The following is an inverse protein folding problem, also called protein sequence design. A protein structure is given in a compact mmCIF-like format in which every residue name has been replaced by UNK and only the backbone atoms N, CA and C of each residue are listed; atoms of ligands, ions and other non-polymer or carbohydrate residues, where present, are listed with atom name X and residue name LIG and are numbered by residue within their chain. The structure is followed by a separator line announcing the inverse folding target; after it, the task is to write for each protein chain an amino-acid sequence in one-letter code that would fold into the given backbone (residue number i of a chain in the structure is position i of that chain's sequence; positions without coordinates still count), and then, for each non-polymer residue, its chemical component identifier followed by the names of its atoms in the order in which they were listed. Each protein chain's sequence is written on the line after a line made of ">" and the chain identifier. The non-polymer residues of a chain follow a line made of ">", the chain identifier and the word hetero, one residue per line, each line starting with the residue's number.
data_IF_148878733953
#
_entry.id   IF_148878733953
#
_cell.length_a   1.000
_cell.length_b   1.000
_cell.length_c   1.000
_cell.angle_alpha   90.00
_cell.angle_beta   90.00
_cell.angle_gamma   90.00
#
_symmetry.space_group_name_H-M   'P 1'
#
loop_
_entity.id
_entity.type
_entity.pdbx_description
1 polymer ?
#
# COMPACT_ATOMS: atom_id res chain seq x y z
N UNK A 1 70.74 -3.02 37.34
CA UNK A 1 69.79 -2.34 35.76
C UNK A 1 68.25 -2.57 36.25
N UNK A 2 67.43 -1.63 35.40
CA UNK A 2 66.49 -0.77 36.07
C UNK A 2 65.34 -1.64 35.31
N UNK A 3 64.03 -1.67 36.11
CA UNK A 3 62.79 -1.06 35.58
C UNK A 3 62.07 -2.55 35.34
N UNK A 4 60.45 -2.75 35.73
CA UNK A 4 59.67 -2.22 35.40
C UNK A 4 58.64 -3.18 36.72
N UNK A 5 57.95 -2.26 37.15
CA UNK A 5 56.56 -2.73 38.38
C UNK A 5 55.50 -2.72 37.55
N UNK A 6 54.82 -3.43 37.48
CA UNK A 6 53.51 -3.24 36.47
C UNK A 6 52.40 -3.29 37.74
N UNK A 7 51.87 -2.06 37.47
CA UNK A 7 50.75 -1.63 37.82
C UNK A 7 49.39 -2.29 37.84
N UNK A 8 48.76 -3.22 38.43
CA UNK A 8 47.37 -3.93 37.96
C UNK A 8 46.14 -3.07 37.37
N UNK A 9 45.67 -2.94 37.02
CA UNK A 9 44.44 -1.63 36.96
C UNK A 9 43.49 -2.05 38.25
N UNK A 10 42.89 -1.00 38.61
CA UNK A 10 42.10 -1.25 39.70
C UNK A 10 40.49 -1.65 39.40
N UNK A 11 40.54 -2.73 39.75
CA UNK A 11 39.23 -3.39 39.69
C UNK A 11 38.62 -4.70 40.16
N UNK A 12 39.69 -5.69 40.23
CA UNK A 12 39.62 -7.35 40.13
C UNK A 12 39.83 -7.43 41.91
N UNK A 13 38.24 -7.18 42.48
CA UNK A 13 38.35 -8.09 43.79
C UNK A 13 37.45 -9.17 43.51
N UNK A 14 37.86 -10.05 42.55
CA UNK A 14 37.32 -11.10 42.75
C UNK A 14 36.96 -11.79 43.64
N UNK A 15 35.47 -11.71 44.30
CA UNK A 15 34.92 -12.35 45.28
C UNK A 15 35.16 -13.60 44.74
N UNK A 16 35.82 -14.63 44.55
CA UNK A 16 35.57 -15.85 44.30
C UNK A 16 34.88 -16.94 45.47
N UNK A 17 33.43 -16.56 45.60
CA UNK A 17 32.45 -17.09 46.02
C UNK A 17 31.68 -17.82 45.62
N UNK A 18 32.55 -19.21 45.30
CA UNK A 18 31.80 -19.79 44.03
C UNK A 18 30.24 -20.24 45.05
N UNK A 19 29.06 -20.15 44.07
CA UNK A 19 27.43 -20.51 44.43
C UNK A 19 27.76 -21.98 44.93
N UNK A 20 26.75 -21.91 46.15
CA UNK A 20 26.91 -23.30 46.20
C UNK A 20 26.67 -24.27 45.82
N UNK A 21 26.72 -25.98 45.97
CA UNK A 21 26.49 -26.57 44.95
C UNK A 21 24.61 -27.07 44.60
N UNK A 22 24.20 -26.23 43.47
CA UNK A 22 22.91 -26.01 43.34
C UNK A 22 22.60 -27.43 42.79
N UNK A 23 21.16 -27.87 43.21
CA UNK A 23 20.42 -29.78 42.65
C UNK A 23 20.44 -29.57 40.88
N UNK A 24 21.32 -30.79 40.53
CA UNK A 24 20.91 -30.60 38.98
C UNK A 24 20.00 -31.18 38.17
N UNK A 25 18.56 -30.50 38.88
CA UNK A 25 17.73 -29.95 38.27
C UNK A 25 17.67 -28.79 37.79
N UNK A 26 17.75 -27.72 38.94
CA UNK A 26 17.89 -26.14 38.74
C UNK A 26 19.29 -25.94 38.19
N UNK A 27 20.23 -26.58 38.07
CA UNK A 27 21.11 -26.31 36.81
C UNK A 27 20.45 -26.18 35.30
N UNK A 28 19.50 -27.68 35.19
CA UNK A 28 19.25 -27.39 33.90
C UNK A 28 18.14 -26.39 33.51
N UNK A 29 17.42 -26.25 34.51
CA UNK A 29 16.36 -24.81 34.05
C UNK A 29 17.10 -23.83 33.83
N UNK A 30 18.29 -23.56 34.60
CA UNK A 30 19.02 -21.85 34.30
C UNK A 30 19.62 -22.24 33.02
N UNK A 31 20.06 -23.63 32.41
CA UNK A 31 20.71 -23.71 31.04
C UNK A 31 19.61 -23.51 30.39
N UNK A 32 18.35 -23.76 30.60
CA UNK A 32 17.21 -24.27 29.19
C UNK A 32 16.82 -22.59 29.45
N UNK A 33 16.33 -21.69 30.46
CA UNK A 33 16.42 -20.46 30.42
C UNK A 33 17.20 -19.46 29.72
N UNK A 34 18.64 -19.58 30.02
CA UNK A 34 19.63 -19.18 29.32
C UNK A 34 19.30 -19.44 27.73
N UNK A 35 19.68 -20.64 27.61
CA UNK A 35 19.32 -21.06 25.99
C UNK A 35 17.99 -20.26 25.22
N UNK A 36 17.01 -19.99 26.37
CA UNK A 36 15.80 -19.43 25.58
C UNK A 36 16.23 -17.63 25.52
N UNK A 37 16.82 -17.19 26.57
CA UNK A 37 17.33 -16.01 26.28
C UNK A 37 18.12 -15.79 25.39
N UNK A 38 19.13 -16.79 25.32
CA UNK A 38 20.26 -16.25 24.04
C UNK A 38 20.19 -16.18 22.48
N UNK A 39 19.13 -17.67 22.02
CA UNK A 39 18.30 -17.74 20.89
C UNK A 39 17.07 -16.40 20.91
N UNK A 40 16.97 -15.78 21.73
CA UNK A 40 15.72 -14.73 21.70
C UNK A 40 16.90 -13.01 21.39
N UNK A 41 17.75 -13.56 21.76
CA UNK A 41 18.33 -11.98 22.04
C UNK A 41 19.37 -12.35 20.74
N UNK A 42 19.80 -12.71 20.32
CA UNK A 42 20.84 -13.05 18.65
C UNK A 42 19.92 -13.92 17.51
N UNK A 43 18.34 -13.62 17.53
CA UNK A 43 17.34 -14.16 16.75
C UNK A 43 17.98 -12.98 15.58
N UNK A 44 17.45 -14.14 14.24
CA UNK A 44 17.93 -13.24 13.20
C UNK A 44 16.94 -11.86 12.65
N UNK A 45 15.92 -11.98 13.67
CA UNK A 45 15.15 -10.67 13.43
C UNK A 45 15.95 -8.98 14.19
N UNK A 46 16.70 -8.95 15.30
CA UNK A 46 17.52 -8.58 16.06
C UNK A 46 18.79 -8.47 15.60
N UNK A 47 19.00 -8.99 14.05
CA UNK A 47 20.96 -8.41 13.48
C UNK A 47 20.54 -7.21 13.13
N UNK A 48 21.57 -6.54 12.81
CA UNK A 48 21.69 -5.29 12.36
C UNK A 48 21.84 -5.60 10.70
N UNK A 49 21.19 -4.86 10.56
CA UNK A 49 20.49 -4.82 8.82
C UNK A 49 19.37 -5.77 8.88
N UNK A 50 18.72 -5.75 9.92
CA UNK A 50 17.32 -6.40 9.68
C UNK A 50 16.22 -5.84 8.55
N UNK A 51 16.10 -6.08 7.88
CA UNK A 51 14.87 -5.50 7.28
C UNK A 51 13.48 -6.43 7.35
N UNK A 52 12.94 -5.61 7.72
CA UNK A 52 11.15 -5.84 8.48
C UNK A 52 10.84 -6.50 7.32
N UNK A 53 9.76 -8.23 7.15
CA UNK A 53 8.78 -8.17 5.73
C UNK A 53 7.80 -6.91 5.11
N UNK A 54 8.12 -7.03 3.93
CA UNK A 54 7.60 -6.04 3.12
C UNK A 54 5.91 -6.44 3.08
N UNK A 55 5.01 -4.93 3.52
CA UNK A 55 3.51 -5.08 3.43
C UNK A 55 2.75 -5.78 2.72
N UNK A 56 2.25 -7.02 3.10
CA UNK A 56 1.54 -7.45 1.83
C UNK A 56 0.27 -6.81 1.65
N UNK A 57 -0.56 -6.85 0.60
CA UNK A 57 -1.80 -6.34 0.06
C UNK A 57 -3.05 -6.36 0.85
N UNK A 58 -3.55 -5.82 0.86
CA UNK A 58 -4.64 -5.97 2.03
C UNK A 58 -6.21 -6.16 0.75
N UNK A 59 -7.09 -7.06 1.53
CA UNK A 59 -8.13 -6.85 0.41
C UNK A 59 -8.85 -5.68 0.31
N UNK A 60 -9.54 -5.54 -0.83
CA UNK A 60 -9.84 -4.81 -1.59
C UNK A 60 -10.54 -4.11 -0.92
N UNK A 61 -11.87 -4.93 -0.12
CA UNK A 61 -13.20 -4.96 0.16
C UNK A 61 -12.68 -3.90 1.91
N UNK A 62 -11.04 -4.04 2.17
CA UNK A 62 -10.85 -3.33 3.48
C UNK A 62 -10.96 -1.45 2.73
N UNK A 63 -10.66 -1.43 2.15
CA UNK A 63 -10.69 0.30 1.61
C UNK A 63 -11.86 0.78 1.37
N UNK A 64 -12.52 -0.17 0.30
CA UNK A 64 -13.79 -0.20 0.72
C UNK A 64 -15.04 0.37 1.76
N UNK A 65 -15.00 0.03 2.52
CA UNK A 65 -15.62 -0.02 3.56
C UNK A 65 -14.96 0.88 4.88
N UNK A 66 -13.66 1.18 5.27
CA UNK A 66 -13.01 2.08 5.30
C UNK A 66 -14.10 3.54 4.72
N UNK A 67 -14.01 3.47 3.49
CA UNK A 67 -14.42 4.68 2.89
C UNK A 67 -16.09 4.98 3.09
N UNK A 68 -16.34 4.14 2.98
CA UNK A 68 -17.99 3.85 3.45
C UNK A 68 -18.45 4.44 4.28
N UNK A 69 -17.47 3.68 5.59
CA UNK A 69 -18.14 4.29 6.77
C UNK A 69 -17.44 5.07 7.16
N UNK A 70 -16.70 6.26 6.74
CA UNK A 70 -16.02 7.33 6.83
C UNK A 70 -17.42 8.64 6.12
N UNK A 71 -17.74 7.76 5.12
CA UNK A 71 -19.16 8.71 4.43
C UNK A 71 -18.47 10.73 4.32
N UNK A 72 -19.37 11.07 4.47
CA UNK A 72 -19.42 12.83 4.49
C UNK A 72 -18.47 13.15 5.96
N UNK A 73 -17.81 12.45 6.66
CA UNK A 73 -17.13 12.98 8.09
C UNK A 73 -18.42 13.63 8.46
N UNK A 74 -19.94 13.58 8.40
CA UNK A 74 -20.99 14.55 9.67
C UNK A 74 -20.92 13.62 11.00
N UNK A 75 -20.78 12.61 10.86
CA UNK A 75 -20.90 11.43 12.24
C UNK A 75 -20.06 12.18 13.35
N UNK A 76 -20.23 11.91 14.47
CA UNK A 76 -19.23 12.16 15.96
C UNK A 76 -18.11 10.84 15.56
N UNK A 77 -18.11 10.04 15.59
CA UNK A 77 -17.18 9.07 15.57
C UNK A 77 -16.01 9.32 15.09
N UNK A 78 -15.84 9.82 13.70
CA UNK A 78 -15.07 10.08 13.21
C UNK A 78 -13.99 11.37 13.21
N UNK A 79 -14.52 12.54 14.68
CA UNK A 79 -13.63 13.54 14.83
C UNK A 79 -12.68 13.57 15.00
N UNK A 80 -12.04 12.90 15.22
CA UNK A 80 -10.46 12.57 15.45
C UNK A 80 -9.82 13.04 13.47
N UNK A 81 -10.35 11.96 12.76
CA UNK A 81 -9.91 12.08 11.71
C UNK A 81 -10.06 13.07 10.54
N UNK A 82 -11.21 13.94 10.84
CA UNK A 82 -11.35 15.18 10.37
C UNK A 82 -9.73 16.11 9.89
N UNK A 83 -9.19 16.23 10.76
CA UNK A 83 -7.85 16.91 10.79
C UNK A 83 -6.95 16.35 9.77
N UNK A 84 -7.13 14.66 9.37
CA UNK A 84 -6.34 14.22 8.91
C UNK A 84 -6.97 14.11 7.83
N UNK A 85 -7.87 14.23 6.98
CA UNK A 85 -8.48 14.52 5.57
C UNK A 85 -8.33 16.34 5.29
N UNK A 86 -8.22 17.51 5.96
CA UNK A 86 -7.77 18.60 5.87
C UNK A 86 -6.13 18.50 5.75
N UNK A 87 -5.36 17.54 6.06
CA UNK A 87 -3.74 17.77 6.40
C UNK A 87 -3.62 16.90 4.74
N UNK A 88 -4.66 15.49 4.21
CA UNK A 88 -4.46 15.17 3.09
C UNK A 88 -4.55 16.01 1.65
N UNK A 89 -5.30 17.12 1.82
CA UNK A 89 -5.68 17.91 0.82
C UNK A 89 -4.37 18.99 -0.11
N UNK A 90 -3.36 18.76 0.64
CA UNK A 90 -1.76 19.04 -0.15
C UNK A 90 -1.60 17.89 -1.08
N UNK A 91 -1.93 16.90 -0.67
CA UNK A 91 -1.29 15.42 -2.00
C UNK A 91 -2.15 15.66 -2.96
N UNK A 92 -3.14 15.96 -2.42
CA UNK A 92 -4.36 15.88 -4.13
C UNK A 92 -4.05 15.90 -5.17
N UNK A 93 -3.32 17.51 -5.85
CA UNK A 93 -2.72 17.21 -6.64
C UNK A 93 -2.06 15.70 -7.23
N UNK A 94 -1.32 15.41 -6.65
CA UNK A 94 -0.33 14.40 -6.71
C UNK A 94 -1.34 13.04 -7.05
N UNK A 95 -2.33 12.98 -6.03
CA UNK A 95 -3.51 11.07 -6.46
C UNK A 95 -3.75 11.68 -8.01
N UNK A 96 -4.17 13.05 -7.98
CA UNK A 96 -5.15 13.30 -9.81
C UNK A 96 -4.52 12.92 -10.45
N UNK A 97 -3.13 13.93 -10.48
CA UNK A 97 -2.02 13.25 -11.50
C UNK A 97 -1.49 11.89 -11.85
N UNK A 98 -1.58 10.81 -10.26
CA UNK A 98 -1.26 9.32 -10.64
C UNK A 98 -2.13 8.35 -11.08
N UNK A 99 -3.55 9.14 -11.07
CA UNK A 99 -4.94 8.59 -11.10
C UNK A 99 -5.00 8.62 -12.92
N UNK A 100 -4.93 10.18 -13.32
CA UNK A 100 -5.05 10.66 -14.89
C UNK A 100 -4.03 9.68 -15.56
N UNK A 101 -3.02 9.77 -15.04
CA UNK A 101 -1.80 8.78 -15.91
C UNK A 101 -2.31 7.36 -16.08
N UNK A 102 -2.86 7.05 -15.15
CA UNK A 102 -3.33 5.61 -15.30
C UNK A 102 -5.18 5.62 -15.71
N UNK A 103 -5.15 6.11 -16.87
CA UNK A 103 -6.70 5.83 -17.08
C UNK A 103 -6.05 4.72 -18.30
N UNK A 104 -7.46 4.08 -17.99
CA UNK A 104 -7.71 2.69 -19.01
C UNK A 104 -7.69 3.12 -20.54
N UNK A 105 -6.89 2.29 -21.45
CA UNK A 105 -6.29 2.97 -22.80
C UNK A 105 -7.73 2.25 -23.51
N UNK A 106 -8.77 2.81 -24.39
CA UNK A 106 -10.07 2.41 -25.29
C UNK A 106 -9.90 0.98 -25.94
N UNK A 107 -8.83 0.45 -25.95
CA UNK A 107 -9.30 -1.13 -26.34
C UNK A 107 -8.57 -1.81 -25.09
N UNK A 108 -9.36 -1.54 -23.72
CA UNK A 108 -9.25 -2.03 -22.29
C UNK A 108 -10.21 -1.95 -22.27
N UNK A 109 -10.86 -2.95 -21.32
CA UNK A 109 -12.53 -2.51 -20.89
C UNK A 109 -12.02 -2.23 -19.43
N UNK A 110 -11.44 -3.05 -18.29
CA UNK A 110 -11.36 -2.78 -17.31
C UNK A 110 -9.78 -2.85 -17.17
N UNK A 111 -9.04 -1.64 -16.11
CA UNK A 111 -7.94 -1.75 -15.72
C UNK A 111 -8.27 -1.72 -14.52
N UNK A 112 -6.78 -2.85 -13.44
CA UNK A 112 -6.79 -2.80 -12.17
C UNK A 112 -5.67 -2.46 -11.99
N UNK A 113 -5.62 -1.51 -10.87
CA UNK A 113 -4.24 -0.82 -10.82
C UNK A 113 -4.48 -0.76 -9.28
N UNK A 114 -2.82 -1.20 -8.67
CA UNK A 114 -2.25 -0.83 -7.37
C UNK A 114 -2.50 0.30 -6.53
N UNK A 115 -3.10 0.53 -5.23
CA UNK A 115 -3.41 1.69 -4.51
C UNK A 115 -2.94 1.56 -3.78
N UNK A 116 -2.40 2.80 -2.93
CA UNK A 116 -2.07 2.80 -1.91
C UNK A 116 -3.17 4.09 -1.42
N UNK A 117 -3.26 2.99 0.17
CA UNK A 117 -4.70 4.30 0.36
C UNK A 117 -4.05 4.43 2.38
N UNK A 118 -4.74 5.86 2.92
CA UNK A 118 -4.58 5.89 3.79
C UNK A 118 -5.66 5.21 5.00
N UNK A 119 -4.79 4.65 5.76
CA UNK A 119 -5.79 4.08 6.99
C UNK A 119 -7.17 4.17 7.49
N UNK A 120 -7.45 5.85 7.34
CA UNK A 120 -8.81 6.39 7.62
C UNK A 120 -9.34 6.96 6.30
N UNK A 121 -8.76 6.05 5.28
CA UNK A 121 -9.23 6.76 3.73
C UNK A 121 -9.50 7.95 3.13
N UNK A 122 -8.57 9.26 4.14
CA UNK A 122 -8.27 10.33 3.81
C UNK A 122 -7.79 10.52 2.36
N UNK A 123 -6.80 10.06 1.66
CA UNK A 123 -6.51 10.03 0.35
C UNK A 123 -5.99 8.50 0.06
N UNK A 124 -6.20 8.29 -1.46
CA UNK A 124 -6.05 7.32 -2.19
C UNK A 124 -5.35 7.50 -3.32
N UNK A 125 -3.97 6.96 -3.24
CA UNK A 125 -3.07 7.48 -4.50
C UNK A 125 -2.81 5.75 -5.38
N UNK A 126 -2.54 5.82 -6.76
CA UNK A 126 -2.31 5.01 -7.47
C UNK A 126 -0.90 4.46 -7.68
N UNK A 127 -0.49 3.99 -6.77
CA UNK A 127 1.08 3.61 -6.65
C UNK A 127 1.77 2.48 -8.11
N UNK A 128 1.60 3.21 -9.41
CA UNK A 128 1.76 2.42 -10.83
C UNK A 128 2.65 3.42 -11.59
N UNK A 129 3.23 3.65 -12.26
CA UNK A 129 3.61 4.07 -13.77
C UNK A 129 3.35 2.95 -14.95
N UNK A 130 2.67 3.14 -15.73
CA UNK A 130 2.01 2.63 -17.34
C UNK A 130 3.35 2.99 -18.04
N UNK A 131 4.10 1.54 -17.70
CA UNK A 131 5.06 1.23 -18.81
C UNK A 131 4.41 0.32 -19.93
N UNK A 132 4.75 1.16 -21.11
CA UNK A 132 4.52 0.69 -22.33
C UNK A 132 5.27 0.56 -23.58
N UNK A 133 5.77 -1.02 -24.39
CA UNK A 133 6.01 -0.60 -25.31
C UNK A 133 5.63 -0.14 -26.25
N UNK A 134 6.66 1.01 -27.20
CA UNK A 134 6.63 2.12 -27.83
C UNK A 134 5.90 1.16 -29.09
N UNK A 135 6.65 0.61 -29.89
CA UNK A 135 6.19 0.25 -30.72
C UNK A 135 4.69 -0.93 -31.04
N UNK A 136 4.83 -1.49 -29.56
CA UNK A 136 2.91 -1.85 -29.56
C UNK A 136 2.11 -0.87 -29.31
N UNK A 137 2.56 0.63 -28.65
CA UNK A 137 1.41 1.31 -28.11
C UNK A 137 1.04 1.81 -29.57
N UNK A 138 2.21 2.61 -30.26
CA UNK A 138 2.06 3.09 -31.65
C UNK A 138 1.38 1.87 -32.38
N UNK A 139 1.02 0.77 -32.77
CA UNK A 139 0.27 0.19 -33.05
C UNK A 139 -1.04 -0.16 -32.96
N UNK A 140 -1.39 -0.46 -31.63
CA UNK A 140 -2.57 0.32 -30.84
C UNK A 140 -3.01 1.42 -31.20
N UNK A 141 -2.57 2.20 -31.18
CA UNK A 141 -2.90 3.75 -31.49
C UNK A 141 -3.32 4.17 -33.28
N UNK A 142 -2.66 2.93 -33.85
CA UNK A 142 -2.83 2.65 -35.45
C UNK A 142 -4.34 1.92 -35.34
N UNK A 143 -4.36 1.23 -34.94
CA UNK A 143 -5.79 0.43 -34.80
C UNK A 143 -6.53 0.80 -34.70
N UNK A 144 -6.83 2.02 -33.36
CA UNK A 144 -7.88 2.76 -32.98
C UNK A 144 -7.99 3.92 -33.75
N UNK A 145 -6.97 4.67 -34.57
CA UNK A 145 -7.69 5.21 -35.69
C UNK A 145 -7.98 5.02 -36.74
N UNK A 146 -7.81 4.00 -37.55
CA UNK A 146 -8.87 3.15 -38.56
C UNK A 146 -9.80 3.02 -37.79
N UNK A 147 -10.24 2.51 -36.32
CA UNK A 147 -11.39 1.90 -36.04
C UNK A 147 -12.67 3.60 -35.67
N UNK A 148 -12.03 4.12 -35.28
CA UNK A 148 -12.75 5.50 -34.89
C UNK A 148 -13.03 6.14 -36.36
N UNK A 149 -12.06 5.82 -37.54
CA UNK A 149 -12.59 6.77 -38.48
C UNK A 149 -13.51 5.93 -39.52
N UNK A 150 -13.56 4.51 -39.50
CA UNK A 150 -14.59 3.99 -39.99
C UNK A 150 -15.64 3.89 -39.42
N UNK A 151 -15.96 3.72 -37.67
CA UNK A 151 -16.90 4.05 -37.29
C UNK A 151 -17.94 5.43 -37.46
N UNK A 152 -16.99 6.59 -37.63
CA UNK A 152 -17.17 7.76 -37.94
C UNK A 152 -18.12 7.76 -39.82
N UNK A 153 -17.29 6.90 -40.24
CA UNK A 153 -17.99 6.99 -41.75
C UNK A 153 -18.97 6.31 -42.12
N UNK A 154 -19.26 5.32 -41.06
CA UNK A 154 -20.57 4.30 -41.40
C UNK A 154 -21.52 4.55 -40.25
N UNK A 155 -21.57 5.26 -39.14
CA UNK A 155 -22.71 5.80 -38.34
C UNK A 155 -22.99 7.14 -38.95
N UNK A 156 -24.76 6.69 -38.92
CA UNK A 156 -25.47 7.64 -39.82
C UNK A 156 -25.49 8.83 -38.23
N UNK A 157 -26.13 8.32 -36.99
CA UNK A 157 -26.03 9.98 -35.84
C UNK A 157 -25.40 9.41 -34.85
N UNK A 158 -23.99 10.18 -34.70
CA UNK A 158 -23.39 10.23 -33.69
C UNK A 158 -23.63 11.13 -32.27
N UNK A 159 -24.22 10.92 -31.73
CA UNK A 159 -24.95 11.30 -30.35
C UNK A 159 -23.00 11.54 -29.40
N UNK A 160 -23.12 12.89 -29.01
CA UNK A 160 -21.92 12.77 -28.19
C UNK A 160 -22.70 13.22 -26.83
N UNK A 161 -21.60 12.98 -25.80
CA UNK A 161 -21.63 12.50 -24.27
C UNK A 161 -22.04 14.09 -23.78
N UNK A 162 -23.17 14.35 -23.17
CA UNK A 162 -23.24 15.95 -22.30
C UNK A 162 -22.47 16.05 -20.99
N UNK A 163 -22.16 17.41 -21.10
CA UNK A 163 -20.91 17.95 -19.93
C UNK A 163 -21.69 18.66 -19.25
N UNK A 164 -21.74 18.37 -17.51
CA UNK A 164 -21.68 17.18 -17.13
C UNK A 164 -22.14 16.32 -17.56
N UNK A 165 -21.55 15.32 -17.13
CA UNK A 165 -22.74 13.72 -17.14
C UNK A 165 -23.51 13.58 -16.08
N UNK A 166 -23.00 13.97 -14.64
CA UNK A 166 -23.93 14.03 -13.59
C UNK A 166 -24.77 15.08 -13.40
N UNK A 167 -25.34 15.55 -12.47
CA UNK A 167 -26.37 16.71 -12.25
C UNK A 167 -25.13 17.01 -10.38
N UNK A 168 -25.33 18.60 -10.52
CA UNK A 168 -25.03 18.96 -9.38
C UNK A 168 -25.21 18.53 -8.14
N UNK A 169 -26.39 18.09 -7.54
CA UNK A 169 -27.19 17.64 -6.75
C UNK A 169 -27.06 15.80 -6.28
N UNK A 170 -27.06 15.68 -7.36
CA UNK A 170 -26.82 13.76 -7.35
C UNK A 170 -25.11 13.88 -6.63
N UNK A 171 -25.36 12.40 -5.76
CA UNK A 171 -24.23 11.71 -4.31
C UNK A 171 -23.24 11.35 -5.60
N UNK A 172 -22.29 11.02 -5.58
CA UNK A 172 -21.50 10.10 -6.10
C UNK A 172 -21.62 8.62 -5.70
N UNK A 173 -22.21 8.28 -7.24
CA UNK A 173 -22.08 6.76 -6.83
C UNK A 173 -21.40 5.71 -6.60
N UNK A 174 -21.93 5.29 -5.75
CA UNK A 174 -20.99 4.11 -5.34
C UNK A 174 -20.47 3.02 -6.39
N UNK A 175 -19.19 2.64 -5.95
CA UNK A 175 -18.72 1.34 -6.72
C UNK A 175 -19.34 0.07 -6.72
N UNK A 176 -19.69 -0.16 -5.59
CA UNK A 176 -20.25 -1.21 -5.07
C UNK A 176 -21.15 -1.94 -5.44
N UNK A 177 -22.42 -1.26 -5.31
CA UNK A 177 -23.67 -1.12 -5.43
C UNK A 177 -23.83 -1.28 -6.86
N UNK A 178 -23.43 -0.37 -7.92
CA UNK A 178 -24.00 -0.06 -9.09
C UNK A 178 -22.75 -0.63 -10.05
N UNK A 179 -21.74 -0.51 -9.58
CA UNK A 179 -20.35 -1.01 -11.12
C UNK A 179 -19.50 -2.46 -10.97
N UNK A 180 -19.94 -3.29 -10.15
CA UNK A 180 -19.05 -4.56 -9.30
C UNK A 180 -20.09 -5.29 -10.93
N UNK A 181 -21.35 -5.65 -10.40
CA UNK A 181 -22.04 -6.62 -11.13
C UNK A 181 -22.78 -6.30 -12.64
N UNK A 182 -22.61 -5.12 -13.04
CA UNK A 182 -22.96 -4.90 -14.35
C UNK A 182 -22.22 -5.85 -15.45
N UNK A 183 -23.24 -7.05 -16.06
CA UNK A 183 -22.85 -8.15 -16.59
C UNK A 183 -22.40 -7.67 -18.36
N UNK A 184 -23.10 -6.40 -18.68
CA UNK A 184 -23.30 -5.75 -19.70
C UNK A 184 -22.37 -4.82 -20.24
N UNK A 185 -21.04 -4.50 -19.59
CA UNK A 185 -19.80 -3.52 -20.32
C UNK A 185 -19.89 -3.48 -21.59
N UNK A 186 -19.87 -2.00 -22.08
CA UNK A 186 -19.31 -2.11 -23.45
C UNK A 186 -18.59 -2.79 -24.09
N UNK A 187 -18.32 -3.32 -24.91
CA UNK A 187 -17.24 -3.97 -25.91
C UNK A 187 -16.06 -2.92 -25.78
N UNK A 188 -15.09 -2.66 -25.78
CA UNK A 188 -13.42 -2.07 -26.05
C UNK A 188 -13.49 -1.89 -27.50
N UNK A 189 -12.77 -1.22 -27.91
CA UNK A 189 -12.65 -1.06 -29.67
C UNK A 189 -11.70 -1.70 -29.87
N UNK A 190 -11.48 -2.50 -30.50
CA UNK A 190 -11.23 -3.83 -31.25
C UNK A 190 -10.96 -4.11 -32.52
N UNK A 191 -10.01 -4.71 -33.22
CA UNK A 191 -10.08 -4.37 -34.67
C UNK A 191 -10.52 -5.86 -35.09
#
# INVERSE_FOLDING_TARGET
>A
MQSNGEIAPPGTVASSVLPPPMAEPALFERARTWQKLESKRYGTKRKFGFVEAEKEDMPAEHARKVLRDHGDMSSKRFKHDKRVYLGALKFVPHAVYKLLENMPMPWEQTREVKVLYHVSGAITFVNEVPLVVEPIYLAQWGTMWIMMRREKRDRRQFKRMRFPPFDDEEPPLDYADNLLDIVDLPEPIQL
#
